data_IF_515708431314
#
_entry.id   IF_515708431314
#
_cell.length_a   1.000
_cell.length_b   1.000
_cell.length_c   1.000
_cell.angle_alpha   90.00
_cell.angle_beta   90.00
_cell.angle_gamma   90.00
#
_symmetry.space_group_name_H-M   'P 1'
#
loop_
_entity.id
_entity.type
_entity.pdbx_description
1 polymer ?
#
# COMPACT_ATOMS: atom_id res chain seq x y z
N UNK A 1 -16.67 1.79 11.81
CA UNK A 1 -15.54 2.06 10.84
C UNK A 1 -15.42 3.09 10.04
N UNK A 2 -14.02 4.21 9.90
CA UNK A 2 -14.15 5.47 9.07
C UNK A 2 -14.77 5.60 7.73
N UNK A 3 -14.06 4.30 7.04
CA UNK A 3 -14.79 4.44 5.63
C UNK A 3 -16.15 3.56 5.40
N UNK A 4 -16.66 2.56 6.37
CA UNK A 4 -17.88 2.27 5.86
C UNK A 4 -18.81 3.61 6.68
N UNK A 5 -18.64 4.18 7.50
CA UNK A 5 -19.45 5.44 7.93
C UNK A 5 -19.48 6.84 7.46
N UNK A 6 -18.40 6.86 6.61
CA UNK A 6 -17.91 8.53 5.52
C UNK A 6 -18.42 8.28 4.10
N UNK A 7 -17.69 6.99 3.66
CA UNK A 7 -17.66 6.94 1.71
C UNK A 7 -18.86 7.19 1.39
N UNK A 8 -19.05 7.68 0.10
CA UNK A 8 -20.17 8.04 -0.44
C UNK A 8 -20.17 7.30 -1.81
N UNK A 9 -20.43 6.05 -2.05
CA UNK A 9 -20.28 5.49 -3.39
C UNK A 9 -21.23 6.02 -4.41
N UNK A 10 -20.75 5.75 -5.88
CA UNK A 10 -21.59 6.28 -6.55
C UNK A 10 -21.52 5.24 -7.92
N UNK A 11 -22.90 4.98 -8.24
CA UNK A 11 -22.82 4.22 -9.03
C UNK A 11 -21.42 3.78 -10.13
N UNK A 12 -21.21 4.75 -11.00
CA UNK A 12 -20.07 5.04 -11.60
C UNK A 12 -18.64 4.33 -11.47
N UNK A 13 -18.74 3.86 -9.74
CA UNK A 13 -17.50 3.92 -9.08
C UNK A 13 -16.82 2.55 -9.30
N UNK A 14 -15.40 2.73 -9.62
CA UNK A 14 -14.78 1.36 -9.26
C UNK A 14 -13.21 1.01 -8.11
N UNK A 15 -13.80 0.17 -7.79
CA UNK A 15 -13.05 0.04 -6.35
C UNK A 15 -12.21 -1.38 -6.56
N UNK A 16 -10.72 -0.82 -6.57
CA UNK A 16 -9.70 -2.18 -6.89
C UNK A 16 -9.26 -2.03 -5.38
N UNK A 17 -10.22 -3.22 -5.22
CA UNK A 17 -9.46 -4.16 -3.60
C UNK A 17 -8.85 -5.51 -3.32
N UNK A 18 -7.58 -5.13 -3.11
CA UNK A 18 -6.42 -6.20 -2.99
C UNK A 18 -6.14 -6.43 -1.34
N UNK A 19 -5.39 -7.44 -1.05
CA UNK A 19 -4.58 -7.69 -0.48
C UNK A 19 -3.31 -6.87 -0.35
N UNK A 20 -2.80 -6.32 0.43
CA UNK A 20 -1.16 -5.76 0.37
C UNK A 20 -0.15 -6.83 -0.12
N UNK A 21 0.59 -6.54 -1.04
CA UNK A 21 1.70 -6.95 -1.84
C UNK A 21 1.55 -7.78 -3.04
N UNK A 22 -0.26 -7.91 -2.85
CA UNK A 22 -0.72 -8.76 -4.10
C UNK A 22 -0.95 -8.14 -5.72
N UNK A 23 0.04 -7.19 -6.09
CA UNK A 23 0.15 -6.69 -6.89
C UNK A 23 -0.26 -5.52 -7.77
N UNK A 24 -0.66 -4.45 -6.26
CA UNK A 24 -1.52 -3.35 -6.37
C UNK A 24 -0.96 -2.15 -7.12
N UNK A 25 0.25 -2.23 -7.19
CA UNK A 25 0.80 -1.22 -8.59
C UNK A 25 0.37 -1.47 -10.02
N UNK A 26 0.85 -2.39 -10.05
CA UNK A 26 0.37 -3.19 -11.19
C UNK A 26 -0.78 -2.90 -12.10
N UNK A 27 -1.94 -3.70 -10.81
CA UNK A 27 -3.70 -3.55 -10.91
C UNK A 27 -3.64 -2.27 -11.06
N UNK A 28 -3.13 -1.20 -10.47
CA UNK A 28 -3.95 0.72 -10.61
C UNK A 28 -3.24 0.88 -11.77
N UNK A 29 -1.75 0.88 -12.67
CA UNK A 29 -1.45 0.87 -13.78
C UNK A 29 -2.34 1.03 -15.23
N UNK A 30 -2.64 -0.72 -14.43
CA UNK A 30 -3.48 -1.24 -15.82
C UNK A 30 -4.78 -0.81 -16.02
N UNK A 31 -5.68 -0.62 -14.79
CA UNK A 31 -6.77 0.15 -14.52
C UNK A 31 -6.81 1.73 -15.24
N UNK A 32 -6.30 2.00 -14.68
CA UNK A 32 -5.60 3.43 -14.98
C UNK A 32 -5.51 3.33 -16.70
N UNK A 33 -4.78 2.85 -17.03
CA UNK A 33 -4.45 3.02 -18.25
C UNK A 33 -5.46 2.61 -19.14
N UNK A 34 -6.40 1.41 -18.86
CA UNK A 34 -7.84 0.96 -19.71
C UNK A 34 -8.98 2.15 -19.73
N UNK A 35 -9.13 2.42 -18.55
CA UNK A 35 -10.05 4.04 -17.84
C UNK A 35 -9.99 5.05 -18.88
N UNK A 36 -8.59 5.41 -19.27
CA UNK A 36 -7.92 6.50 -19.38
C UNK A 36 -7.84 6.75 -20.89
N UNK A 37 -7.91 5.10 -21.81
CA UNK A 37 -6.97 5.10 -22.77
C UNK A 37 -7.89 5.96 -24.47
N UNK A 38 -8.58 6.53 -24.20
CA UNK A 38 -9.07 7.28 -25.03
C UNK A 38 -9.12 8.71 -24.82
N UNK A 39 -8.47 9.16 -23.12
CA UNK A 39 -8.26 10.57 -22.64
C UNK A 39 -6.82 10.78 -22.84
N UNK A 40 -5.91 10.21 -23.59
CA UNK A 40 -4.19 10.38 -23.56
C UNK A 40 -3.92 9.21 -24.17
N UNK A 41 -3.06 10.03 -25.18
CA UNK A 41 -2.08 9.26 -25.97
C UNK A 41 -0.99 8.43 -25.12
N UNK A 42 -0.61 7.26 -26.16
CA UNK A 42 0.84 6.40 -25.69
C UNK A 42 1.96 7.33 -25.56
N UNK A 43 2.28 8.32 -26.41
CA UNK A 43 3.38 9.26 -25.91
C UNK A 43 3.23 10.27 -24.51
N UNK A 44 2.34 10.66 -24.13
CA UNK A 44 1.95 11.64 -23.11
C UNK A 44 1.33 10.64 -22.32
N UNK A 45 1.07 9.81 -21.62
CA UNK A 45 0.43 9.06 -20.53
C UNK A 45 0.95 9.27 -19.33
N UNK A 46 0.03 9.71 -18.07
CA UNK A 46 0.73 10.12 -17.02
C UNK A 46 1.38 9.02 -16.46
N UNK A 47 1.49 7.74 -16.84
CA UNK A 47 2.08 6.27 -16.06
C UNK A 47 3.50 6.02 -16.24
N UNK A 48 3.81 7.20 -17.02
CA UNK A 48 5.24 7.54 -17.72
C UNK A 48 6.12 8.26 -16.47
N UNK A 49 4.98 9.17 -16.39
CA UNK A 49 5.74 10.62 -15.64
C UNK A 49 5.16 10.00 -13.77
N UNK A 50 4.51 9.25 -13.77
CA UNK A 50 3.51 9.39 -11.93
C UNK A 50 3.45 7.98 -11.55
N UNK A 51 4.31 8.06 -10.23
CA UNK A 51 3.39 6.39 -9.78
C UNK A 51 2.10 6.33 -9.95
N UNK A 52 1.83 5.21 -10.25
CA UNK A 52 0.76 4.40 -9.97
C UNK A 52 -0.19 4.45 -8.71
N UNK A 53 0.75 4.66 -7.69
CA UNK A 53 -0.12 4.91 -6.58
C UNK A 53 -0.88 6.00 -6.12
N UNK A 54 -0.18 7.35 -6.77
CA UNK A 54 -0.86 8.57 -7.01
C UNK A 54 -1.77 8.90 -7.75
N UNK A 55 -1.95 7.70 -9.34
CA UNK A 55 -3.01 8.40 -9.74
C UNK A 55 -4.41 7.89 -9.48
N UNK A 56 -4.03 7.03 -8.69
CA UNK A 56 -5.51 6.09 -8.39
C UNK A 56 -5.53 6.13 -7.01
N UNK A 57 -6.35 7.21 -6.19
CA UNK A 57 -6.38 7.49 -4.86
C UNK A 57 -6.72 5.75 -3.90
N UNK A 58 -6.49 6.15 -2.58
CA UNK A 58 -6.16 5.09 -2.22
C UNK A 58 -7.18 5.16 -0.76
N UNK A 59 -8.01 4.63 -0.78
CA UNK A 59 -9.38 5.02 0.68
C UNK A 59 -9.10 4.01 2.03
N UNK A 60 -8.89 4.76 2.91
CA UNK A 60 -8.41 3.74 4.31
C UNK A 60 -7.00 3.49 5.03
N UNK A 61 -6.20 4.43 4.18
CA UNK A 61 -5.20 4.20 4.87
C UNK A 61 -5.03 5.56 5.46
N UNK A 62 -5.25 6.99 5.40
CA UNK A 62 -5.04 8.27 6.00
C UNK A 62 -6.03 8.72 6.44
N UNK A 63 -6.08 9.56 7.45
CA UNK A 63 -7.40 10.73 7.18
C UNK A 63 -7.68 11.81 6.31
N UNK A 64 -8.71 11.75 6.00
CA UNK A 64 -8.99 12.82 4.78
C UNK A 64 -8.88 11.63 3.46
N UNK A 65 -8.56 10.75 3.42
CA UNK A 65 -8.46 9.51 2.26
C UNK A 65 -10.33 9.85 2.06
N UNK A 66 -11.35 10.01 1.90
CA UNK A 66 -12.48 9.52 1.77
C UNK A 66 -12.98 11.39 1.60
N UNK A 67 -12.63 12.22 2.09
CA UNK A 67 -13.13 13.66 1.79
C UNK A 67 -11.85 13.91 0.64
N UNK A 68 -11.30 13.35 0.19
CA UNK A 68 -10.18 13.88 -1.25
C UNK A 68 -11.15 12.74 -2.55
N UNK A 69 -11.35 11.67 -1.93
CA UNK A 69 -12.33 10.83 -2.72
C UNK A 69 -13.48 11.57 -3.52
N UNK A 70 -14.08 12.42 -2.33
CA UNK A 70 -15.59 12.99 -2.41
C UNK A 70 -15.17 14.28 -3.69
N UNK A 71 -14.02 15.00 -3.93
CA UNK A 71 -13.34 16.40 -4.39
C UNK A 71 -13.40 15.94 -5.75
N UNK A 72 -13.09 14.37 -6.20
CA UNK A 72 -13.05 13.96 -7.51
C UNK A 72 -14.63 13.57 -8.39
N UNK A 73 -14.18 13.79 -9.94
CA UNK A 73 -15.38 13.79 -10.22
C UNK A 73 -15.60 12.08 -10.76
N UNK A 74 -16.63 11.93 -11.28
CA UNK A 74 -17.26 10.63 -11.77
C UNK A 74 -17.29 10.51 -13.53
N UNK A 75 -16.49 9.31 -13.37
CA UNK A 75 -16.27 8.22 -12.85
C UNK A 75 -15.40 7.70 -11.96
N UNK A 76 -15.30 7.36 -11.08
CA UNK A 76 -13.67 7.79 -10.23
C UNK A 76 -13.16 6.27 -10.31
N UNK A 77 -12.04 6.17 -10.62
CA UNK A 77 -11.06 5.04 -9.58
C UNK A 77 -10.59 4.95 -8.29
N UNK A 78 -10.88 4.35 -7.77
CA UNK A 78 -10.04 3.94 -5.71
C UNK A 78 -9.87 2.88 -5.63
N UNK A 79 -8.65 3.00 -4.99
CA UNK A 79 -8.15 1.15 -4.27
C UNK A 79 -8.12 1.40 -2.99
N UNK A 80 -8.09 0.33 -2.27
CA UNK A 80 -7.86 0.00 -0.90
C UNK A 80 -7.81 -1.27 -0.78
N UNK A 81 -7.15 -1.70 0.66
CA UNK A 81 -7.12 -3.01 0.90
C UNK A 81 -7.71 -3.42 2.11
N UNK A 82 -8.91 -2.87 2.31
CA UNK A 82 -10.03 -3.24 3.02
C UNK A 82 -10.60 -4.49 2.54
N UNK A 83 -10.78 -5.48 3.23
CA UNK A 83 -11.93 -6.52 3.09
C UNK A 83 -13.10 -5.70 2.65
N UNK A 84 -13.79 -6.99 1.72
CA UNK A 84 -15.19 -6.09 1.20
C UNK A 84 -16.22 -6.28 2.64
N UNK A 85 -16.54 -6.92 3.84
CA UNK A 85 -17.27 -6.79 4.78
C UNK A 85 -16.75 -5.40 5.45
N UNK A 86 -15.67 -4.81 5.28
CA UNK A 86 -15.08 -3.63 5.48
C UNK A 86 -15.42 -2.05 4.65
N UNK A 87 -16.23 -2.54 3.82
CA UNK A 87 -16.62 -1.93 2.77
C UNK A 87 -18.31 -1.19 3.34
N UNK A 88 -18.84 0.07 3.03
CA UNK A 88 -20.43 0.23 3.52
C UNK A 88 -21.14 -0.74 2.00
N UNK A 89 -21.66 -1.42 2.81
CA UNK A 89 -22.94 -2.34 2.52
C UNK A 89 -23.22 -2.02 1.14
N UNK A 90 -23.45 -0.64 0.93
CA UNK A 90 -24.00 0.09 -0.17
C UNK A 90 -23.53 -0.07 -1.59
N UNK A 91 -22.07 0.12 -0.99
CA UNK A 91 -21.25 -0.25 -2.07
C UNK A 91 -21.71 -1.56 -3.26
N UNK A 92 -22.30 -2.56 -2.67
CA UNK A 92 -22.42 -3.83 -3.20
C UNK A 92 -23.91 -3.68 -3.80
N UNK A 93 -25.12 -2.61 -3.53
CA UNK A 93 -26.00 -2.45 -4.16
C UNK A 93 -26.15 -1.14 -4.75
N UNK A 94 -24.93 -0.35 -4.98
CA UNK A 94 -25.60 0.96 -5.36
C UNK A 94 -24.86 0.95 -7.09
N UNK A 95 -24.51 -0.01 -7.26
CA UNK A 95 -24.09 -0.62 -8.50
C UNK A 95 -22.33 0.09 -8.73
N UNK A 96 -21.98 -0.05 -7.90
CA UNK A 96 -20.26 -0.29 -8.06
C UNK A 96 -19.93 -1.27 -8.34
N UNK A 97 -18.77 -1.25 -9.25
CA UNK A 97 -17.77 -2.10 -9.60
C UNK A 97 -16.74 -2.36 -8.82
N UNK A 98 -16.45 -3.71 -7.94
CA UNK A 98 -15.61 -4.08 -7.47
C UNK A 98 -14.75 -5.16 -8.04
N UNK A 99 -13.04 -4.64 -8.35
CA UNK A 99 -12.05 -5.51 -8.94
C UNK A 99 -11.50 -6.29 -7.73
N UNK A 100 -11.55 -7.44 -7.29
CA UNK A 100 -10.65 -7.64 -6.14
C UNK A 100 -9.37 -9.31 -7.08
N UNK A 101 -8.33 -8.44 -6.37
CA UNK A 101 -7.14 -9.94 -6.46
C UNK A 101 -6.32 -9.90 -5.20
N UNK A 102 -6.40 -11.02 -5.22
CA UNK A 102 -5.30 -12.26 -4.36
C UNK A 102 -4.10 -12.82 -4.90
N UNK A 103 -3.35 -12.64 -4.11
CA UNK A 103 -1.57 -14.02 -4.46
C UNK A 103 -2.32 -14.92 -3.53
N UNK A 104 -1.42 -16.19 -3.89
CA UNK A 104 -1.31 -17.03 -2.99
C UNK A 104 -0.83 -16.71 -1.52
N UNK A 105 -1.31 -16.66 -0.10
CA UNK A 105 -1.07 -16.20 1.15
C UNK A 105 0.48 -16.50 1.08
N UNK A 106 1.37 -17.92 1.00
CA UNK A 106 2.85 -17.93 1.32
C UNK A 106 3.58 -16.71 -0.04
N UNK A 107 3.25 -16.53 -1.37
CA UNK A 107 3.44 -15.92 -1.85
C UNK A 107 3.44 -14.01 -1.63
N UNK A 108 2.56 -13.76 -1.00
CA UNK A 108 2.20 -12.36 -0.76
C UNK A 108 2.76 -12.40 0.39
N UNK A 109 2.99 -13.33 1.41
CA UNK A 109 3.81 -12.79 2.59
C UNK A 109 5.73 -12.74 2.48
N UNK A 110 5.99 -13.51 1.76
CA UNK A 110 7.54 -13.59 0.72
C UNK A 110 7.51 -12.21 0.68
N UNK A 111 6.62 -12.11 -0.55
CA UNK A 111 6.44 -10.52 -0.95
C UNK A 111 6.13 -9.62 -0.28
N UNK A 112 6.07 -9.74 1.07
CA UNK A 112 5.69 -8.67 2.56
C UNK A 112 6.46 -8.78 2.84
N UNK A 113 7.71 -9.66 3.36
CA UNK A 113 8.80 -10.18 4.27
C UNK A 113 10.34 -9.41 3.39
N UNK A 114 10.31 -9.16 2.17
CA UNK A 114 11.20 -8.85 1.50
C UNK A 114 10.67 -7.41 1.14
N UNK A 115 10.27 -6.80 1.07
CA UNK A 115 9.37 -5.40 1.26
C UNK A 115 9.75 -4.77 2.43
N UNK A 116 9.44 -4.95 3.43
CA UNK A 116 9.09 -4.40 5.22
C UNK A 116 11.14 -4.47 5.22
N UNK A 117 11.67 -5.48 4.96
CA UNK A 117 12.96 -5.36 4.94
C UNK A 117 13.83 -4.87 4.09
N UNK A 118 12.99 -4.56 3.12
CA UNK A 118 13.87 -3.46 2.09
C UNK A 118 13.62 -1.91 2.76
N UNK A 119 12.65 -1.59 3.08
CA UNK A 119 12.56 -0.27 3.89
C UNK A 119 13.19 -0.41 4.89
N UNK A 120 12.83 -1.57 5.75
CA UNK A 120 13.92 -1.37 7.49
C UNK A 120 15.56 -1.48 6.67
N UNK A 121 16.31 -2.10 6.21
CA UNK A 121 17.68 -1.99 5.55
C UNK A 121 18.00 -0.41 4.53
N UNK A 122 17.13 -0.07 4.45
CA UNK A 122 17.04 1.63 3.81
C UNK A 122 16.88 2.36 4.80
N UNK A 123 16.05 2.10 6.01
CA UNK A 123 16.64 3.16 7.41
C UNK A 123 17.40 3.10 8.28
N UNK A 124 17.78 1.25 8.25
CA UNK A 124 18.76 1.22 9.92
C UNK A 124 20.40 1.39 8.82
N UNK A 125 20.17 0.71 7.33
CA UNK A 125 22.08 0.92 7.05
C UNK A 125 22.62 2.18 6.90
N UNK A 126 21.97 3.19 6.66
CA UNK A 126 22.56 4.55 5.94
C UNK A 126 21.20 5.43 7.01
N UNK A 127 20.80 5.76 8.34
CA UNK A 127 20.43 6.38 8.98
C UNK A 127 20.74 8.05 8.63
N UNK A 128 21.84 8.36 8.45
CA UNK A 128 22.33 9.69 7.82
C UNK A 128 21.66 10.48 6.65
N UNK A 129 22.23 9.20 5.73
CA UNK A 129 21.30 9.47 4.16
C UNK A 129 19.96 10.04 4.10
N UNK A 130 19.07 9.06 4.92
CA UNK A 130 17.80 9.41 5.07
C UNK A 130 17.41 10.66 5.42
N UNK A 131 18.36 11.10 7.05
CA UNK A 131 17.60 12.26 7.46
C UNK A 131 18.67 13.78 6.71
N UNK A 132 19.66 13.52 5.87
CA UNK A 132 19.93 14.58 5.17
C UNK A 132 19.20 14.84 4.24
N UNK A 133 18.70 13.80 3.49
CA UNK A 133 17.73 13.64 2.50
C UNK A 133 16.44 14.56 2.80
N UNK A 134 15.83 13.68 4.07
CA UNK A 134 14.25 14.69 4.27
C UNK A 134 14.62 15.97 4.51
N UNK A 135 15.76 16.34 5.74
CA UNK A 135 16.43 17.52 6.11
C UNK A 135 16.55 18.54 4.69
N UNK A 136 16.98 18.74 3.45
CA UNK A 136 17.24 18.87 2.42
C UNK A 136 15.30 19.06 1.83
N UNK A 137 14.60 17.87 1.83
CA UNK A 137 13.46 17.90 1.34
C UNK A 137 12.69 19.46 1.82
N UNK A 138 13.13 19.55 3.17
CA UNK A 138 12.14 20.47 3.88
C UNK A 138 12.60 21.72 3.98
N UNK A 139 13.23 21.93 2.91
CA UNK A 139 13.88 23.34 3.29
C UNK A 139 15.15 23.72 4.22
N UNK A 140 15.55 22.82 4.94
CA UNK A 140 16.30 22.98 5.91
C UNK A 140 17.88 21.69 6.13
N UNK A 141 18.51 22.07 4.65
CA UNK A 141 19.65 21.22 4.70
C UNK A 141 20.94 21.19 5.64
N UNK A 142 21.29 20.35 5.96
CA UNK A 142 22.52 20.59 7.04
C UNK A 142 23.59 21.43 6.39
N UNK A 143 24.26 22.20 7.01
CA UNK A 143 25.43 22.68 6.43
C UNK A 143 26.77 21.97 6.83
N UNK A 144 27.92 22.05 5.68
CA UNK A 144 28.82 21.03 5.95
C UNK A 144 29.14 21.52 7.03
N UNK A 145 29.07 22.46 8.04
CA UNK A 145 29.83 22.89 9.53
C UNK A 145 29.07 21.99 10.11
N UNK A 146 27.82 22.36 9.96
CA UNK A 146 26.93 21.10 10.99
C UNK A 146 27.18 19.86 11.02
N UNK A 147 27.75 18.96 9.68
CA UNK A 147 27.73 17.49 9.37
C UNK A 147 29.07 17.63 10.34
N UNK A 148 30.09 18.31 9.86
CA UNK A 148 31.67 18.56 10.35
C UNK A 148 31.51 18.36 12.05
N UNK A 149 30.44 19.22 12.38
CA UNK A 149 30.17 18.83 14.20
C UNK A 149 29.44 17.82 14.69
N UNK A 150 28.87 17.06 13.59
CA UNK A 150 27.90 15.69 14.20
C UNK A 150 26.36 16.12 14.58
N UNK A 151 25.86 16.71 13.66
CA UNK A 151 24.81 17.44 14.33
C UNK A 151 23.58 16.90 13.63
N UNK A 152 23.84 16.14 12.31
CA UNK A 152 23.11 15.00 11.81
C UNK A 152 23.30 13.52 12.71
N UNK A 153 24.34 13.43 12.98
CA UNK A 153 24.53 12.34 14.13
C UNK A 153 23.85 12.03 14.89
N UNK A 154 23.80 13.52 15.88
CA UNK A 154 23.19 13.68 17.30
C UNK A 154 21.85 13.88 16.68
N UNK A 155 21.40 14.42 15.49
CA UNK A 155 19.45 14.50 15.67
C UNK A 155 19.11 12.44 15.04
N UNK A 156 20.21 11.84 14.52
CA UNK A 156 19.62 10.56 14.33
C UNK A 156 19.57 10.03 15.71
N UNK A 157 20.91 9.75 16.55
CA UNK A 157 20.67 9.47 17.47
C UNK A 157 19.54 9.98 18.90
N UNK A 158 19.11 10.58 19.02
CA UNK A 158 17.97 11.28 19.76
C UNK A 158 16.86 11.01 18.91
N UNK A 159 16.40 10.70 17.42
CA UNK A 159 14.99 9.82 16.76
C UNK A 159 15.84 8.48 17.37
N UNK A 160 16.64 8.00 17.37
CA UNK A 160 17.00 6.19 18.07
C UNK A 160 16.47 6.30 19.16
N UNK A 161 16.93 7.29 20.23
CA UNK A 161 16.39 7.16 21.72
C UNK A 161 15.12 7.25 22.08
N UNK A 162 14.70 8.61 21.21
CA UNK A 162 12.67 8.60 21.37
C UNK A 162 11.92 7.30 20.65
N UNK A 163 12.50 6.79 19.28
CA UNK A 163 12.06 6.01 18.97
C UNK A 163 12.57 4.42 19.79
N UNK A 164 12.21 3.62 20.44
CA UNK A 164 12.51 2.58 21.28
C UNK A 164 11.91 1.61 20.21
N UNK A 165 11.86 1.94 19.21
CA UNK A 165 11.02 0.65 18.07
C UNK A 165 11.65 0.00 17.23
N UNK A 166 13.15 0.41 17.72
CA UNK A 166 14.16 -0.91 16.98
C UNK A 166 14.93 -1.79 17.55
N UNK A 167 14.98 -1.59 19.09
CA UNK A 167 15.59 -2.47 20.11
C UNK A 167 14.73 -3.90 19.57
N UNK A 168 12.97 -3.57 20.29
CA UNK A 168 11.60 -4.28 20.60
C UNK A 168 11.74 -4.99 19.05
N UNK A 169 11.78 -3.77 17.93
CA UNK A 169 11.52 -4.62 16.46
C UNK A 169 12.31 -5.51 16.28
N UNK A 170 13.54 -5.18 16.50
CA UNK A 170 14.68 -6.46 15.81
C UNK A 170 14.60 -7.69 16.79
N UNK A 171 13.77 -7.30 18.43
CA UNK A 171 14.19 -8.86 19.15
C UNK A 171 12.76 -9.06 18.51
N UNK A 172 11.46 -8.70 18.43
CA UNK A 172 10.08 -9.25 18.01
C UNK A 172 10.49 -9.70 16.29
N UNK A 173 11.95 -8.98 15.31
CA UNK A 173 12.02 -9.83 14.19
C UNK A 173 12.54 -11.06 13.80
N UNK A 174 13.60 -11.08 15.05
CA UNK A 174 14.55 -12.11 15.48
C UNK A 174 13.36 -13.45 15.79
N UNK A 175 12.75 -13.34 16.54
CA UNK A 175 11.62 -13.96 17.54
C UNK A 175 10.51 -14.56 16.19
N UNK A 176 10.14 -13.39 15.23
CA UNK A 176 9.58 -13.39 13.57
C UNK A 176 9.97 -14.55 12.99
N UNK A 177 11.46 -14.11 12.62
CA UNK A 177 12.22 -14.94 11.67
C UNK A 177 12.36 -16.12 12.18
N UNK A 178 12.29 -16.42 13.61
CA UNK A 178 12.61 -18.14 14.06
C UNK A 178 11.47 -18.68 14.02
N UNK A 179 10.39 -18.22 14.60
CA UNK A 179 8.67 -18.32 14.29
C UNK A 179 7.92 -18.90 12.70
N UNK A 180 9.06 -18.01 12.34
CA UNK A 180 8.66 -18.25 10.37
C UNK A 180 9.37 -19.49 9.70
N UNK A 181 10.52 -19.61 10.07
CA UNK A 181 11.02 -20.50 9.84
C UNK A 181 10.73 -22.01 10.51
N UNK A 182 10.54 -21.91 11.58
CA UNK A 182 9.54 -22.94 12.36
C UNK A 182 8.34 -23.74 11.52
N UNK A 183 8.35 -22.41 11.53
CA UNK A 183 6.41 -22.72 10.77
C UNK A 183 6.36 -22.97 9.04
N UNK A 184 7.16 -22.30 8.31
CA UNK A 184 7.24 -22.71 7.07
C UNK A 184 6.88 -24.47 6.90
N UNK A 185 8.40 -24.82 7.29
CA UNK A 185 8.53 -26.30 7.86
C UNK A 185 7.24 -27.23 8.02
N UNK A 186 6.42 -26.83 8.86
CA UNK A 186 5.04 -27.28 9.46
C UNK A 186 4.17 -27.22 8.16
N UNK A 187 3.98 -26.19 7.97
CA UNK A 187 3.02 -25.88 6.62
C UNK A 187 3.15 -26.10 5.43
N UNK A 188 4.41 -26.47 4.91
CA UNK A 188 5.20 -27.50 3.41
C UNK A 188 3.97 -28.54 3.23
N UNK A 189 3.66 -29.52 4.10
CA UNK A 189 3.06 -30.84 3.36
C UNK A 189 1.35 -30.39 3.66
N UNK A 190 0.84 -29.35 3.71
CA UNK A 190 -0.71 -29.26 4.08
C UNK A 190 -0.98 -28.55 2.57
N UNK A 191 -0.41 -28.06 2.11
CA UNK A 191 -1.25 -27.06 0.56
C UNK A 191 -0.48 -27.49 -1.00
N UNK A 192 -0.55 -28.52 -1.33
CA UNK A 192 -0.86 -28.59 -2.28
C UNK A 192 -1.67 -28.79 -2.84
N UNK A 193 -2.66 -28.08 -3.75
CA UNK A 193 -3.25 -27.86 -5.16
C UNK A 193 -3.30 -26.82 -5.53
N UNK A 194 -3.38 -26.25 -6.62
CA UNK A 194 -3.72 -25.41 -7.64
C UNK A 194 -3.39 -24.16 -8.02
N UNK A 195 -2.57 -23.52 -8.42
CA UNK A 195 -2.40 -21.90 -8.44
C UNK A 195 -3.59 -21.59 -10.03
N UNK A 196 -4.31 -21.29 -9.99
CA UNK A 196 -5.04 -20.00 -10.81
C UNK A 196 -5.71 -18.94 -10.68
N UNK A 197 -5.01 -17.68 -10.90
CA UNK A 197 -5.56 -16.22 -10.83
C UNK A 197 -7.18 -16.11 -10.71
N UNK A 198 -7.78 -16.00 -9.65
CA UNK A 198 -9.17 -15.79 -9.18
C UNK A 198 -9.46 -14.56 -9.73
N UNK A 199 -9.79 -13.84 -10.90
CA UNK A 199 -10.33 -12.77 -11.13
C UNK A 199 -11.57 -12.85 -11.02
N UNK A 200 -12.51 -13.04 -9.66
CA UNK A 200 -13.72 -12.94 -9.52
C UNK A 200 -14.15 -11.34 -9.38
N UNK A 201 -14.90 -11.73 -10.76
CA UNK A 201 -16.14 -10.64 -10.77
C UNK A 201 -17.58 -10.73 -9.56
N UNK A 202 -17.57 -10.44 -8.62
CA UNK A 202 -19.13 -10.39 -7.87
C UNK A 202 -19.70 -9.79 -8.42
N UNK A 203 -21.36 -9.94 -9.34
CA UNK A 203 -22.17 -9.64 -9.76
C UNK A 203 -23.50 -10.29 -8.33
N UNK A 204 -23.60 -9.52 -7.24
CA UNK A 204 -24.61 -9.69 -6.31
C UNK A 204 -25.58 -9.87 -6.84
N UNK A 205 -26.60 -10.76 -7.54
CA UNK A 205 -27.46 -10.47 -7.74
C UNK A 205 -28.65 -10.45 -6.77
N UNK A 206 -29.22 -9.45 -6.29
CA UNK A 206 -30.47 -9.32 -5.45
C UNK A 206 -30.86 -10.44 -6.12
N UNK A 207 -31.27 -11.62 -4.92
CA UNK A 207 -32.97 -12.38 -5.35
C UNK A 207 -33.60 -11.76 -3.84
N UNK A 208 -35.00 -11.50 -4.60
CA UNK A 208 -36.12 -11.01 -3.80
C UNK A 208 -36.38 -12.11 -2.93
#
# INVERSE_FOLDING_TARGET
>A
MRVQDNFKPRSTDVILATHPKCGTTWLKALAFAITNRSSYTFSDHPLQKKNPQELVPFIGLKEGDVDYAETLPSPRLLSTHLPLPLLPPTVSTFGCRIVYICREPKDAFVSRWHFDNRLIKEIVFDPLKVVRKLASFLGVPFTEEEQSRGVDEEVVRRVHLKCRVTSELEEIRMELESLMHKNLEDLLPRMNSNSLLNVRQQKLNGET
#
